data_IF_956756020111
#
_entry.id   IF_956756020111
#
_cell.length_a   1.000
_cell.length_b   1.000
_cell.length_c   1.000
_cell.angle_alpha   90.00
_cell.angle_beta   90.00
_cell.angle_gamma   90.00
#
_symmetry.space_group_name_H-M   'P 1'
#
loop_
_entity.id
_entity.type
_entity.pdbx_description
1 polymer ?
#
# COMPACT_ATOMS: atom_id res chain seq x y z
N UNK A 1 -23.21 17.87 -15.04
CA UNK A 1 -23.58 16.42 -16.50
C UNK A 1 -22.30 16.09 -16.71
N UNK A 2 -21.63 15.01 -15.78
CA UNK A 2 -20.26 14.56 -16.40
C UNK A 2 -20.46 14.11 -18.10
N UNK A 3 -19.64 13.81 -19.02
CA UNK A 3 -19.90 12.73 -20.00
C UNK A 3 -18.76 12.53 -20.00
N UNK A 4 -18.57 11.18 -20.06
CA UNK A 4 -17.25 10.46 -20.62
C UNK A 4 -17.70 9.37 -21.59
N UNK A 5 -16.41 9.39 -22.36
CA UNK A 5 -16.31 8.17 -23.80
C UNK A 5 -14.89 8.04 -23.92
N UNK A 6 -15.06 6.53 -24.10
CA UNK A 6 -13.58 6.22 -24.56
C UNK A 6 -13.54 5.38 -25.39
N UNK A 7 -12.66 4.42 -26.32
CA UNK A 7 -12.64 3.66 -26.97
C UNK A 7 -11.21 2.80 -26.90
N UNK A 8 -11.00 1.56 -26.53
CA UNK A 8 -10.16 0.53 -26.77
C UNK A 8 -9.86 -0.16 -28.12
N UNK A 9 -8.38 -0.38 -28.13
CA UNK A 9 -8.14 -1.28 -28.77
C UNK A 9 -7.95 -2.31 -28.47
N UNK A 10 -7.56 -3.93 -28.49
CA UNK A 10 -8.05 -5.03 -28.23
C UNK A 10 -6.55 -5.57 -26.96
N UNK A 11 -5.09 -4.57 -27.06
CA UNK A 11 -4.02 -4.75 -26.46
C UNK A 11 -4.75 -4.21 -24.75
N UNK A 12 -5.02 -2.71 -24.99
CA UNK A 12 -5.44 -2.00 -24.15
C UNK A 12 -6.45 -2.67 -23.46
N UNK A 13 -7.54 -2.95 -24.03
CA UNK A 13 -8.62 -3.93 -23.56
C UNK A 13 -8.06 -5.37 -22.39
N UNK A 14 -6.92 -5.96 -22.88
CA UNK A 14 -6.58 -6.64 -21.92
C UNK A 14 -5.97 -6.43 -20.88
N UNK A 15 -4.98 -4.89 -20.92
CA UNK A 15 -4.48 -4.37 -19.97
C UNK A 15 -5.28 -3.93 -18.60
N UNK A 16 -6.48 -3.36 -19.10
CA UNK A 16 -7.58 -2.72 -18.64
C UNK A 16 -8.19 -3.72 -17.79
N UNK A 17 -8.90 -5.34 -18.33
CA UNK A 17 -9.58 -6.42 -17.75
C UNK A 17 -7.92 -7.08 -16.79
N UNK A 18 -6.77 -6.73 -16.96
CA UNK A 18 -5.90 -7.78 -15.86
C UNK A 18 -5.48 -6.62 -14.77
N UNK A 19 -5.75 -5.01 -14.77
CA UNK A 19 -5.78 -4.73 -14.04
C UNK A 19 -6.90 -4.38 -12.93
N UNK A 20 -8.26 -4.63 -13.95
CA UNK A 20 -9.35 -5.06 -12.61
C UNK A 20 -9.55 -6.68 -12.03
N UNK A 21 -8.50 -7.60 -12.71
CA UNK A 21 -8.49 -8.70 -11.73
C UNK A 21 -7.30 -8.50 -10.54
N UNK A 22 -6.65 -7.61 -10.52
CA UNK A 22 -5.34 -7.00 -9.89
C UNK A 22 -6.64 -6.60 -8.79
N UNK A 23 -7.06 -5.16 -8.96
CA UNK A 23 -8.12 -4.63 -7.54
C UNK A 23 -8.85 -5.34 -7.49
N UNK A 24 -9.48 -6.46 -7.89
CA UNK A 24 -10.40 -7.37 -6.84
C UNK A 24 -9.75 -8.64 -6.23
N UNK A 25 -8.48 -8.18 -5.92
CA UNK A 25 -7.95 -9.39 -4.79
C UNK A 25 -7.93 -8.38 -3.30
N UNK A 26 -8.31 -6.46 -3.87
CA UNK A 26 -7.95 -5.77 -2.55
C UNK A 26 -9.45 -5.68 -1.99
N UNK A 27 -10.92 -5.52 -2.87
CA UNK A 27 -12.05 -4.38 -2.35
C UNK A 27 -12.97 -5.45 -3.53
N UNK A 28 -14.11 -5.91 -3.19
CA UNK A 28 -15.29 -5.87 -4.20
C UNK A 28 -16.04 -5.10 -4.87
N UNK A 29 -15.51 -3.53 -4.79
CA UNK A 29 -15.91 -2.93 -5.44
C UNK A 29 -14.79 -1.58 -6.11
N UNK A 30 -14.87 -0.95 -7.08
CA UNK A 30 -13.69 -0.06 -7.39
C UNK A 30 -14.50 1.51 -7.77
N UNK A 31 -13.47 2.46 -7.75
CA UNK A 31 -13.67 3.79 -7.89
C UNK A 31 -12.94 3.83 -9.44
N UNK A 32 -13.88 4.23 -9.90
CA UNK A 32 -13.60 5.32 -11.98
C UNK A 32 -13.24 6.59 -11.11
N UNK A 33 -12.44 7.44 -11.89
CA UNK A 33 -12.34 8.57 -11.79
C UNK A 33 -11.99 9.26 -12.85
N UNK A 34 -12.39 9.97 -13.76
CA UNK A 34 -12.31 10.63 -15.17
C UNK A 34 -11.76 12.09 -14.96
N UNK A 35 -10.58 12.31 -15.57
CA UNK A 35 -10.22 13.65 -15.74
C UNK A 35 -10.00 13.67 -17.22
N UNK A 36 -9.42 14.79 -17.86
CA UNK A 36 -9.16 15.60 -18.98
C UNK A 36 -8.68 14.92 -19.56
N UNK A 37 -7.51 14.10 -19.14
CA UNK A 37 -6.12 14.18 -19.81
C UNK A 37 -5.94 12.00 -18.95
N UNK A 38 -7.18 11.95 -18.06
CA UNK A 38 -6.32 10.19 -17.48
C UNK A 38 -8.00 9.94 -16.94
N UNK A 39 -7.95 8.17 -17.02
CA UNK A 39 -8.51 7.60 -16.17
C UNK A 39 -7.87 6.89 -15.31
N UNK A 40 -8.60 6.95 -13.65
CA UNK A 40 -8.09 6.23 -12.68
C UNK A 40 -9.38 5.38 -12.39
N UNK A 41 -8.31 3.89 -11.95
CA UNK A 41 -9.16 3.10 -11.12
C UNK A 41 -8.82 3.19 -9.82
N UNK A 42 -9.49 3.23 -9.24
CA UNK A 42 -8.64 3.32 -7.61
C UNK A 42 -9.29 2.21 -6.62
N UNK A 43 -8.61 1.80 -5.97
CA UNK A 43 -9.47 0.89 -4.47
C UNK A 43 -9.07 1.04 -3.47
N UNK A 44 -9.53 1.26 -2.31
CA UNK A 44 -9.03 1.23 -0.81
C UNK A 44 -9.80 -0.11 0.28
N UNK A 45 -8.92 -0.91 0.68
CA UNK A 45 -9.57 -2.40 0.86
C UNK A 45 -10.12 -1.89 2.42
N UNK A 46 -11.25 -2.63 2.60
CA UNK A 46 -11.57 -2.40 3.81
C UNK A 46 -11.09 -2.05 5.11
N UNK A 47 -10.05 -2.47 5.45
CA UNK A 47 -9.05 -2.24 6.58
C UNK A 47 -8.55 -0.72 6.09
N UNK A 48 -8.71 -0.26 5.36
CA UNK A 48 -7.73 0.80 4.95
C UNK A 48 -6.09 1.01 5.09
N UNK A 49 -5.66 -0.01 5.02
CA UNK A 49 -4.45 -0.67 5.30
C UNK A 49 -3.65 -0.92 3.67
N UNK A 50 -4.42 -0.74 2.62
CA UNK A 50 -3.56 -0.92 1.05
C UNK A 50 -4.61 0.25 0.27
N UNK A 51 -3.95 0.71 -0.07
CA UNK A 51 -4.35 1.54 -1.27
C UNK A 51 -3.81 1.49 -2.64
N UNK A 52 -4.58 0.78 -4.01
CA UNK A 52 -4.50 0.57 -4.95
C UNK A 52 -5.15 1.65 -6.36
N UNK A 53 -4.18 1.65 -6.97
CA UNK A 53 -4.71 3.11 -8.30
C UNK A 53 -3.99 2.22 -9.66
N UNK A 54 -4.58 2.17 -10.70
CA UNK A 54 -3.87 2.33 -11.95
C UNK A 54 -4.63 3.44 -12.63
N UNK A 55 -4.00 4.51 -13.22
CA UNK A 55 -3.87 5.62 -14.08
C UNK A 55 -3.34 4.85 -15.31
N UNK A 56 -4.57 5.56 -16.28
CA UNK A 56 -4.63 5.32 -17.48
C UNK A 56 -4.57 7.03 -18.02
N UNK A 57 -3.24 6.99 -18.95
CA UNK A 57 -3.30 8.23 -19.67
C UNK A 57 -4.17 8.37 -21.07
N UNK A 58 -4.87 9.67 -20.84
CA UNK A 58 -6.06 9.60 -22.10
C UNK A 58 -5.31 9.59 -23.15
N UNK A 59 -4.11 10.17 -24.02
CA UNK A 59 -3.25 10.16 -25.03
C UNK A 59 -2.78 9.21 -25.57
N UNK A 60 -2.17 7.93 -24.48
CA UNK A 60 -1.28 6.78 -25.02
C UNK A 60 -2.18 5.62 -25.07
N UNK A 61 -3.07 5.37 -24.16
CA UNK A 61 -3.72 4.42 -23.47
C UNK A 61 -5.12 4.32 -24.62
N UNK A 62 -5.53 5.11 -24.32
CA UNK A 62 -6.86 4.57 -25.52
C UNK A 62 -7.14 5.31 -27.08
N UNK A 63 -7.75 4.90 -27.59
CA UNK A 63 -7.85 5.02 -29.41
C UNK A 63 -8.41 6.51 -29.56
N UNK A 64 -9.58 6.94 -28.49
CA UNK A 64 -10.14 7.82 -28.51
C UNK A 64 -10.12 8.41 -26.82
N UNK A 65 -10.10 9.60 -26.44
CA UNK A 65 -10.64 9.51 -25.18
C UNK A 65 -11.42 11.08 -25.07
N UNK A 66 -12.69 10.87 -24.59
CA UNK A 66 -13.42 12.42 -24.72
C UNK A 66 -13.88 12.61 -23.21
N UNK A 67 -13.82 13.40 -22.25
CA UNK A 67 -14.24 13.80 -21.33
C UNK A 67 -15.12 15.34 -20.92
N UNK A 68 -16.01 15.53 -20.63
CA UNK A 68 -16.69 17.18 -20.48
C UNK A 68 -17.46 16.77 -19.43
N UNK A 69 -17.37 17.89 -18.18
CA UNK A 69 -18.66 18.51 -17.59
C UNK A 69 -19.17 19.55 -18.29
N UNK A 70 -20.34 19.79 -17.84
CA UNK A 70 -21.31 20.40 -17.99
C UNK A 70 -21.97 21.05 -16.88
N UNK A 71 -21.41 22.22 -16.04
CA UNK A 71 -21.29 22.97 -15.04
C UNK A 71 -21.41 24.44 -15.31
N UNK A 72 -22.03 25.53 -14.81
CA UNK A 72 -22.10 26.56 -14.78
C UNK A 72 -21.29 27.25 -13.96
N UNK A 73 -20.62 28.54 -14.44
CA UNK A 73 -19.59 29.40 -14.52
C UNK A 73 -18.76 29.68 -12.94
N UNK A 74 -18.69 28.91 -11.97
CA UNK A 74 -18.34 28.87 -10.55
C UNK A 74 -18.23 27.58 -9.70
N UNK A 75 -17.96 26.71 -10.44
CA UNK A 75 -17.32 25.25 -9.51
C UNK A 75 -17.09 24.51 -10.31
N UNK A 76 -15.43 24.33 -10.47
CA UNK A 76 -14.76 23.21 -10.72
C UNK A 76 -15.03 21.95 -9.51
N UNK A 77 -15.64 20.61 -10.43
CA UNK A 77 -15.12 19.93 -10.45
C UNK A 77 -14.19 19.71 -11.67
N UNK A 78 -13.23 19.26 -11.45
CA UNK A 78 -12.04 19.29 -12.43
C UNK A 78 -12.14 17.48 -13.28
N UNK A 79 -13.14 16.95 -12.28
CA UNK A 79 -12.89 15.41 -12.44
C UNK A 79 -14.46 14.94 -12.44
N UNK A 80 -14.62 13.70 -12.50
CA UNK A 80 -15.66 12.76 -12.13
C UNK A 80 -15.49 11.49 -11.30
N UNK A 81 -16.21 11.19 -10.67
CA UNK A 81 -15.91 9.74 -9.71
C UNK A 81 -17.04 9.30 -9.34
N UNK A 82 -17.06 7.69 -9.88
CA UNK A 82 -18.37 6.54 -9.58
C UNK A 82 -17.51 5.14 -9.22
N UNK A 83 -18.45 4.63 -8.13
CA UNK A 83 -18.04 3.20 -7.98
C UNK A 83 -19.18 1.82 -8.70
N UNK A 84 -18.57 0.94 -9.20
CA UNK A 84 -18.88 -0.75 -9.29
C UNK A 84 -18.55 -1.50 -9.02
N UNK A 85 -19.55 -2.60 -8.35
CA UNK A 85 -19.03 -3.75 -8.29
C UNK A 85 -18.05 -4.35 -9.49
N UNK A 86 -16.82 -5.16 -8.68
CA UNK A 86 -15.84 -5.54 -9.92
C UNK A 86 -16.01 -6.95 -10.43
N UNK A 87 -17.35 -7.22 -9.53
CA UNK A 87 -17.35 -8.83 -10.17
C UNK A 87 -18.53 -8.63 -11.38
N UNK A 88 -19.38 -7.39 -11.31
CA UNK A 88 -20.09 -7.12 -12.81
C UNK A 88 -19.15 -6.55 -13.62
N UNK A 89 -18.42 -5.99 -12.89
CA UNK A 89 -17.38 -5.36 -14.55
C UNK A 89 -16.88 -6.22 -15.09
N UNK A 90 -16.19 -6.87 -14.36
CA UNK A 90 -15.21 -8.38 -14.64
C UNK A 90 -15.86 -9.58 -15.26
N UNK A 91 -17.20 -9.57 -15.49
CA UNK A 91 -18.45 -10.53 -16.05
C UNK A 91 -18.07 -10.19 -17.42
N UNK A 92 -18.17 -8.73 -17.37
CA UNK A 92 -18.45 -8.05 -18.93
C UNK A 92 -17.20 -8.76 -20.10
N UNK A 93 -16.10 -8.82 -19.52
CA UNK A 93 -14.89 -8.95 -20.04
C UNK A 93 -14.47 -10.45 -20.43
N UNK A 94 -14.99 -11.37 -19.40
CA UNK A 94 -15.31 -12.80 -19.14
C UNK A 94 -14.91 -13.52 -20.42
N UNK A 95 -13.82 -14.19 -20.94
CA UNK A 95 -13.57 -15.19 -22.12
C UNK A 95 -13.51 -14.53 -23.09
N UNK A 96 -13.14 -13.54 -23.54
CA UNK A 96 -13.45 -12.23 -24.56
C UNK A 96 -12.36 -11.33 -24.82
N UNK A 97 -11.55 -11.32 -23.50
CA UNK A 97 -9.99 -10.25 -23.61
C UNK A 97 -9.55 -11.49 -24.40
N UNK A 98 -9.37 -12.87 -23.99
CA UNK A 98 -8.14 -14.07 -24.07
C UNK A 98 -8.05 -13.87 -26.08
N UNK A 99 -8.58 -13.83 -26.86
CA UNK A 99 -8.84 -13.66 -28.29
C UNK A 99 -9.10 -15.41 -29.16
N UNK A 100 -9.41 -16.54 -27.67
CA UNK A 100 -9.20 -18.09 -27.75
C UNK A 100 -9.86 -17.94 -29.38
N UNK A 101 -11.15 -17.34 -29.97
CA UNK A 101 -11.65 -17.52 -31.05
C UNK A 101 -12.08 -16.14 -31.93
N UNK A 102 -11.12 -16.61 -33.17
CA UNK A 102 -10.53 -15.23 -33.93
C UNK A 102 -11.75 -14.49 -34.60
N UNK A 103 -12.92 -15.52 -34.96
CA UNK A 103 -14.22 -14.50 -35.67
C UNK A 103 -15.04 -14.06 -34.87
N UNK A 104 -15.20 -14.36 -32.99
CA UNK A 104 -15.64 -13.67 -32.35
C UNK A 104 -14.79 -13.01 -31.66
N UNK A 105 -13.53 -12.26 -31.53
CA UNK A 105 -12.38 -11.67 -30.99
C UNK A 105 -12.92 -10.48 -31.36
N UNK A 106 -12.56 -9.33 -29.87
CA UNK A 106 -13.21 -8.30 -30.27
C UNK A 106 -12.39 -7.53 -31.16
N UNK A 107 -13.02 -6.23 -31.73
CA UNK A 107 -11.92 -5.90 -32.53
C UNK A 107 -11.96 -4.17 -31.76
N UNK A 108 -13.09 -3.96 -31.52
CA UNK A 108 -13.00 -2.35 -30.63
C UNK A 108 -14.09 -2.85 -29.15
N UNK A 109 -13.58 -1.87 -27.82
CA UNK A 109 -14.19 -1.91 -27.02
C UNK A 109 -14.40 -0.18 -26.80
N UNK A 110 -15.89 0.00 -26.68
CA UNK A 110 -16.64 1.24 -26.58
C UNK A 110 -17.26 2.20 -25.11
N UNK A 111 -16.97 2.51 -24.37
CA UNK A 111 -17.65 2.72 -22.74
C UNK A 111 -17.58 4.00 -22.77
N UNK A 112 -19.35 4.05 -22.43
CA UNK A 112 -19.93 5.54 -22.46
C UNK A 112 -20.40 5.81 -20.97
N UNK A 113 -20.26 7.09 -20.31
CA UNK A 113 -20.97 7.19 -19.15
C UNK A 113 -21.63 8.66 -19.07
N UNK A 114 -22.95 8.55 -18.62
CA UNK A 114 -24.08 9.77 -19.03
C UNK A 114 -24.62 10.03 -17.65
N UNK A 115 -24.18 10.67 -17.56
CA UNK A 115 -24.77 11.53 -15.62
C UNK A 115 -25.84 12.57 -16.28
N UNK A 116 -27.63 11.98 -16.73
CA UNK A 116 -27.95 13.05 -16.99
C UNK A 116 -28.98 13.04 -15.87
N UNK A 117 -29.47 13.74 -15.12
CA UNK A 117 -30.34 14.51 -14.50
C UNK A 117 -31.77 13.89 -14.25
N UNK A 118 -32.14 13.11 -16.02
CA UNK A 118 -33.75 13.09 -16.34
C UNK A 118 -33.64 11.86 -16.20
N UNK A 119 -32.89 10.83 -15.98
CA UNK A 119 -33.11 9.62 -16.31
C UNK A 119 -32.71 8.91 -14.88
N UNK A 120 -33.17 8.07 -14.49
CA UNK A 120 -33.37 7.33 -12.98
C UNK A 120 -32.45 6.85 -12.88
N UNK A 121 -31.91 6.55 -13.69
CA UNK A 121 -30.52 5.60 -13.58
C UNK A 121 -29.33 5.45 -14.39
N UNK A 122 -28.57 6.06 -13.42
CA UNK A 122 -26.98 6.54 -13.80
C UNK A 122 -26.10 4.81 -14.11
N UNK A 123 -25.90 4.93 -15.66
CA UNK A 123 -25.62 3.32 -16.40
C UNK A 123 -24.45 4.11 -17.13
N UNK A 124 -23.47 2.64 -17.02
CA UNK A 124 -22.43 2.71 -17.57
C UNK A 124 -22.74 1.71 -18.81
N UNK A 125 -22.33 1.87 -20.11
CA UNK A 125 -22.62 1.72 -21.00
C UNK A 125 -21.53 1.30 -21.87
N UNK A 126 -20.79 -0.14 -21.94
CA UNK A 126 -19.88 -0.77 -22.82
C UNK A 126 -20.53 -1.64 -23.63
N UNK A 127 -20.09 -1.14 -25.15
CA UNK A 127 -19.81 -2.08 -26.50
C UNK A 127 -18.93 -2.70 -26.38
N UNK A 128 -19.34 -3.74 -26.96
CA UNK A 128 -17.91 -5.12 -27.56
C UNK A 128 -18.23 -4.87 -29.30
N UNK A 129 -17.23 -4.16 -30.05
CA UNK A 129 -17.63 -4.35 -31.16
C UNK A 129 -16.69 -5.70 -31.77
N UNK A 130 -17.30 -6.70 -31.99
CA UNK A 130 -16.82 -8.25 -32.40
C UNK A 130 -16.78 -8.52 -33.95
N UNK A 131 -15.23 -9.21 -34.06
CA UNK A 131 -15.67 -9.36 -35.83
C UNK A 131 -17.35 -9.93 -36.64
N UNK A 132 -17.22 -9.95 -37.41
CA UNK A 132 -18.75 -10.28 -38.33
C UNK A 132 -19.62 -8.87 -38.20
N UNK A 133 -19.21 -7.98 -37.52
CA UNK A 133 -20.24 -6.96 -37.19
C UNK A 133 -21.35 -7.46 -36.00
N UNK A 134 -20.45 -7.81 -35.25
CA UNK A 134 -21.42 -8.75 -33.76
C UNK A 134 -21.03 -7.38 -32.67
N UNK A 135 -22.31 -6.79 -32.16
CA UNK A 135 -21.65 -5.84 -31.48
C UNK A 135 -22.81 -6.01 -29.99
N UNK A 136 -22.03 -6.11 -28.89
CA UNK A 136 -22.67 -6.80 -27.43
C UNK A 136 -22.80 -5.50 -26.41
N UNK A 137 -23.75 -5.58 -26.28
CA UNK A 137 -24.10 -4.53 -25.32
C UNK A 137 -24.05 -4.59 -24.01
N UNK A 138 -23.60 -3.83 -22.95
CA UNK A 138 -23.93 -4.17 -21.37
C UNK A 138 -23.83 -2.66 -21.13
N UNK A 139 -24.64 -2.53 -20.03
CA UNK A 139 -25.69 -1.55 -19.04
C UNK A 139 -25.25 -1.95 -17.98
N UNK A 140 -24.26 -1.41 -16.98
CA UNK A 140 -23.87 -1.61 -15.18
C UNK A 140 -24.07 -0.43 -14.78
N UNK A 141 -25.19 -0.75 -13.86
CA UNK A 141 -25.46 0.55 -12.68
C UNK A 141 -24.05 1.08 -12.00
N UNK A 142 -23.91 2.39 -12.02
CA UNK A 142 -23.21 2.77 -10.90
C UNK A 142 -23.26 4.00 -9.91
N UNK A 143 -23.21 4.17 -9.13
CA UNK A 143 -22.98 5.07 -7.52
C UNK A 143 -21.75 6.08 -7.44
N UNK A 144 -22.51 6.95 -7.53
CA UNK A 144 -21.50 8.00 -7.65
C UNK A 144 -20.87 8.30 -6.60
N UNK A 145 -19.45 8.42 -6.23
CA UNK A 145 -18.77 8.44 -4.99
C UNK A 145 -17.53 9.46 -4.82
N UNK A 146 -17.35 10.12 -3.91
CA UNK A 146 -16.20 10.70 -3.62
C UNK A 146 -14.90 10.07 -2.86
N UNK A 147 -13.93 9.60 -4.16
CA UNK A 147 -12.93 8.87 -3.74
C UNK A 147 -11.67 9.46 -2.50
N UNK A 148 -10.58 8.89 -1.85
CA UNK A 148 -10.10 9.57 -0.93
C UNK A 148 -8.93 8.39 -1.45
N UNK A 149 -7.61 9.40 -2.10
CA UNK A 149 -6.36 9.10 -2.45
C UNK A 149 -5.59 8.70 -1.43
N UNK A 150 -4.73 7.80 -1.01
CA UNK A 150 -3.41 7.74 -0.23
C UNK A 150 -2.57 8.77 -0.19
N UNK A 151 -1.97 9.78 0.12
CA UNK A 151 -0.79 10.87 0.24
C UNK A 151 0.16 10.26 0.53
N UNK A 152 1.20 9.85 -0.49
CA UNK A 152 2.30 9.61 -0.61
C UNK A 152 3.01 10.73 -0.99
N UNK A 153 4.31 10.98 -0.38
CA UNK A 153 6.06 12.05 -0.24
C UNK A 153 6.76 11.49 -0.74
N UNK A 154 7.24 10.97 -2.61
CA UNK A 154 8.19 10.74 -2.64
C UNK A 154 9.09 11.25 -2.12
N UNK A 155 9.42 12.96 -2.30
CA UNK A 155 10.47 13.07 -1.58
C UNK A 155 10.87 13.14 -0.46
N UNK A 156 10.17 12.72 0.14
CA UNK A 156 10.59 12.24 1.80
C UNK A 156 10.85 10.73 1.61
N UNK A 157 11.02 10.18 0.81
CA UNK A 157 11.36 8.80 0.73
C UNK A 157 13.06 8.60 1.13
N UNK A 158 13.44 7.73 1.51
CA UNK A 158 15.01 7.35 2.28
C UNK A 158 15.62 5.76 1.38
N UNK A 159 14.38 4.85 1.15
CA UNK A 159 14.63 3.84 1.34
C UNK A 159 13.66 3.30 0.10
N UNK A 160 14.62 2.86 -1.00
CA UNK A 160 14.19 2.58 -2.21
C UNK A 160 15.01 1.16 -2.77
N UNK A 161 14.08 0.65 -3.76
CA UNK A 161 14.28 -0.89 -4.34
C UNK A 161 13.69 -1.00 -5.48
N UNK A 162 14.73 -1.72 -6.67
CA UNK A 162 13.74 -1.85 -7.85
C UNK A 162 14.24 -3.31 -8.54
N UNK A 163 13.41 -4.03 -8.89
CA UNK A 163 13.92 -5.40 -8.85
C UNK A 163 12.73 -5.77 -10.28
N UNK A 164 12.91 -6.97 -11.06
CA UNK A 164 12.35 -7.67 -12.04
C UNK A 164 11.64 -8.58 -11.46
N UNK A 165 9.58 -8.20 -11.31
CA UNK A 165 8.94 -8.88 -10.71
C UNK A 165 8.84 -10.55 -10.52
N UNK A 166 9.75 -11.60 -11.28
CA UNK A 166 9.75 -12.16 -11.37
C UNK A 166 11.23 -13.17 -10.30
N UNK A 167 11.97 -12.31 -10.05
CA UNK A 167 13.08 -12.24 -8.89
C UNK A 167 11.76 -12.63 -7.61
N UNK A 168 10.77 -11.62 -7.44
CA UNK A 168 9.80 -11.55 -6.71
C UNK A 168 8.95 -13.19 -6.24
N UNK A 169 8.52 -12.99 -7.34
CA UNK A 169 7.52 -14.48 -7.82
C UNK A 169 7.54 -15.54 -7.05
N UNK A 170 9.39 -15.89 -7.75
CA UNK A 170 9.77 -17.24 -7.33
C UNK A 170 9.87 -17.29 -5.80
N UNK A 171 10.37 -16.11 -5.19
CA UNK A 171 10.63 -16.43 -3.68
C UNK A 171 9.13 -16.56 -3.18
N UNK A 172 8.33 -15.65 -3.66
CA UNK A 172 6.53 -15.43 -3.22
C UNK A 172 6.19 -17.02 -2.95
N UNK A 173 6.53 -17.80 -4.39
CA UNK A 173 6.18 -18.97 -4.47
C UNK A 173 6.54 -20.16 -3.28
N UNK A 174 7.75 -19.72 -2.89
CA UNK A 174 8.02 -20.47 -1.96
C UNK A 174 7.12 -20.39 -0.81
N UNK A 175 7.21 -19.39 -0.43
CA UNK A 175 6.15 -19.06 1.06
C UNK A 175 4.87 -19.78 1.33
N UNK A 176 4.86 -20.74 2.86
CA UNK A 176 3.64 -21.36 2.63
C UNK A 176 2.50 -20.65 2.98
N UNK A 177 1.49 -21.13 2.11
CA UNK A 177 0.11 -20.58 2.05
C UNK A 177 -0.51 -19.95 3.32
N UNK A 178 0.10 -20.32 4.47
CA UNK A 178 -0.52 -19.91 5.68
C UNK A 178 0.34 -18.50 6.19
N UNK A 179 1.23 -17.82 5.76
CA UNK A 179 1.85 -17.02 5.91
C UNK A 179 0.82 -15.49 5.34
N UNK A 180 1.15 -14.53 6.30
CA UNK A 180 0.22 -13.77 6.24
C UNK A 180 0.67 -12.33 5.94
N UNK A 181 1.97 -12.22 7.62
CA UNK A 181 2.86 -10.73 7.16
C UNK A 181 4.78 -11.76 6.14
N UNK A 182 5.14 -10.53 5.33
CA UNK A 182 6.34 -10.39 4.78
C UNK A 182 7.28 -9.46 5.39
N UNK A 183 8.20 -9.52 6.11
CA UNK A 183 9.07 -8.71 6.29
C UNK A 183 10.29 -8.70 5.88
N UNK A 184 10.68 -7.59 5.11
CA UNK A 184 11.72 -7.43 4.27
C UNK A 184 12.76 -6.01 4.86
N UNK A 185 14.03 -6.69 4.93
CA UNK A 185 15.30 -5.89 5.16
C UNK A 185 16.19 -6.59 4.23
N UNK A 186 17.32 -5.41 4.97
CA UNK A 186 18.72 -5.40 4.20
C UNK A 186 19.53 -6.26 5.05
N UNK A 187 20.82 -6.84 4.86
CA UNK A 187 21.94 -7.28 6.12
C UNK A 187 22.63 -7.82 5.21
N UNK A 188 24.43 -7.53 5.34
CA UNK A 188 25.48 -8.31 4.95
C UNK A 188 25.90 -8.46 3.14
N UNK A 189 25.05 -7.18 2.39
CA UNK A 189 25.34 -7.02 0.91
C UNK A 189 23.73 -7.69 0.47
N UNK A 190 22.56 -8.21 1.37
CA UNK A 190 21.32 -8.83 0.70
C UNK A 190 20.32 -8.09 1.38
N UNK A 191 19.19 -8.94 -0.03
CA UNK A 191 17.86 -8.18 0.53
C UNK A 191 17.23 -9.45 1.48
N UNK A 192 16.63 -9.67 2.58
CA UNK A 192 16.42 -10.89 3.20
C UNK A 192 14.51 -10.48 3.44
N UNK A 193 13.62 -11.77 2.58
CA UNK A 193 12.85 -11.80 2.39
C UNK A 193 12.09 -12.68 3.63
N UNK A 194 11.35 -12.48 4.45
CA UNK A 194 10.88 -13.49 5.54
C UNK A 194 9.45 -13.15 5.50
N UNK A 195 8.69 -14.51 4.90
CA UNK A 195 7.48 -14.59 5.55
C UNK A 195 7.33 -15.58 6.79
N UNK A 196 6.45 -14.81 7.68
CA UNK A 196 5.80 -15.59 8.92
C UNK A 196 4.04 -15.31 8.75
N UNK A 197 3.98 -16.32 9.97
CA UNK A 197 2.00 -16.39 10.37
C UNK A 197 2.18 -15.93 12.06
N UNK A 198 1.31 -15.07 12.35
CA UNK A 198 1.42 -14.10 13.65
C UNK A 198 0.62 -15.66 14.52
N UNK A 199 1.03 -15.80 15.66
CA UNK A 199 0.16 -16.45 16.09
C UNK A 199 -1.29 -16.38 17.06
N UNK A 200 -2.49 -16.33 16.14
CA UNK A 200 -3.68 -16.39 16.73
C UNK A 200 -3.62 -17.56 18.15
N UNK A 201 -3.78 -16.74 18.98
CA UNK A 201 -4.07 -16.82 20.78
C UNK A 201 -5.53 -16.90 20.65
N UNK A 202 -6.59 -17.86 20.40
CA UNK A 202 -7.95 -17.57 21.19
C UNK A 202 -8.20 -18.26 22.18
N UNK A 203 -8.77 -17.94 23.25
CA UNK A 203 -8.46 -18.86 24.46
C UNK A 203 -7.94 -20.03 24.52
N UNK A 204 -6.96 -20.42 25.06
CA UNK A 204 -6.28 -21.98 25.46
C UNK A 204 -5.69 -22.58 24.29
N UNK A 205 -6.33 -22.42 22.95
CA UNK A 205 -5.88 -23.49 21.78
C UNK A 205 -4.79 -22.38 21.01
N UNK A 206 -3.39 -22.99 20.71
CA UNK A 206 -2.68 -22.27 19.41
C UNK A 206 -3.23 -22.73 18.10
N UNK A 207 -3.80 -21.93 17.20
CA UNK A 207 -4.36 -22.78 16.49
C UNK A 207 -3.65 -22.47 15.06
N UNK A 208 -2.53 -21.65 15.03
CA UNK A 208 -1.72 -21.97 14.12
C UNK A 208 -0.20 -22.03 14.36
N UNK A 209 0.31 -23.20 14.03
CA UNK A 209 1.65 -23.43 14.14
C UNK A 209 2.28 -22.21 13.26
N UNK A 210 3.21 -21.04 13.87
CA UNK A 210 4.07 -20.57 13.25
C UNK A 210 5.15 -20.82 12.15
N UNK A 211 4.67 -20.60 10.90
CA UNK A 211 5.66 -20.60 9.51
C UNK A 211 6.43 -19.80 9.64
N UNK A 212 8.02 -19.99 9.32
CA UNK A 212 8.62 -18.79 9.19
C UNK A 212 9.61 -19.14 7.80
N UNK A 213 9.47 -18.64 7.24
CA UNK A 213 10.29 -19.07 5.74
C UNK A 213 11.26 -18.07 5.17
N UNK A 214 12.37 -18.08 5.15
CA UNK A 214 13.34 -16.56 4.82
C UNK A 214 14.40 -16.68 3.44
N UNK A 215 14.02 -16.10 2.29
CA UNK A 215 15.07 -16.04 1.35
C UNK A 215 15.63 -14.67 1.20
N UNK A 216 17.02 -15.06 1.33
CA UNK A 216 17.73 -14.11 0.74
C UNK A 216 18.18 -13.89 -0.86
N UNK A 217 18.09 -12.67 -1.63
CA UNK A 217 18.47 -12.14 -2.69
C UNK A 217 19.76 -11.12 -2.46
N UNK A 218 20.73 -11.18 -3.39
CA UNK A 218 22.37 -10.50 -3.58
C UNK A 218 21.84 -9.43 -4.31
N UNK A 219 21.76 -7.84 -3.37
CA UNK A 219 21.83 -6.66 -4.21
C UNK A 219 22.13 -6.43 -5.26
N UNK A 220 23.37 -7.10 -5.95
CA UNK A 220 23.79 -7.28 -6.90
C UNK A 220 22.36 -7.33 -7.96
N UNK A 221 21.58 -8.22 -8.03
CA UNK A 221 20.52 -8.51 -8.61
C UNK A 221 19.50 -7.75 -8.65
N UNK A 222 19.52 -6.59 -8.18
CA UNK A 222 18.17 -5.67 -7.82
C UNK A 222 19.29 -4.46 -9.04
N UNK A 223 18.27 -3.96 -9.87
CA UNK A 223 18.55 -2.32 -11.04
C UNK A 223 19.00 -1.45 -9.91
N UNK A 224 18.21 -1.64 -9.10
CA UNK A 224 18.98 -0.29 -7.89
C UNK A 224 18.25 -1.03 -6.50
N UNK A 225 19.65 -0.60 -5.44
CA UNK A 225 19.09 -0.60 -4.25
C UNK A 225 19.84 0.12 -3.26
N UNK A 226 19.04 1.04 -2.97
CA UNK A 226 19.16 1.96 -1.65
C UNK A 226 18.37 1.77 -0.28
N UNK A 227 18.59 0.75 0.52
CA UNK A 227 17.73 0.56 2.08
C UNK A 227 19.46 0.91 2.71
N UNK A 228 18.34 1.21 3.87
CA UNK A 228 19.65 1.43 4.93
C UNK A 228 19.12 -0.50 5.82
N UNK A 229 20.74 -0.51 6.25
CA UNK A 229 20.83 -2.10 6.88
C UNK A 229 20.05 -2.31 8.12
N UNK A 230 19.75 -3.79 8.07
CA UNK A 230 18.67 -3.85 9.16
C UNK A 230 17.58 -3.14 9.72
N UNK A 231 16.64 -2.26 8.35
CA UNK A 231 15.53 -1.40 8.41
C UNK A 231 14.57 -2.42 8.43
N UNK A 232 13.54 -3.14 9.45
CA UNK A 232 12.45 -3.97 9.29
C UNK A 232 11.08 -3.72 8.89
N UNK A 233 10.74 -3.93 7.53
CA UNK A 233 9.78 -3.33 6.95
C UNK A 233 8.65 -4.64 6.57
N UNK A 234 7.72 -4.82 7.48
CA UNK A 234 6.70 -5.98 7.50
C UNK A 234 5.68 -5.13 6.80
N UNK A 235 5.46 -6.02 5.94
CA UNK A 235 3.88 -5.79 5.32
C UNK A 235 3.23 -6.82 4.79
N UNK A 236 1.59 -6.67 4.36
CA UNK A 236 0.44 -7.83 4.21
C UNK A 236 1.09 -8.40 3.27
N UNK A 237 1.72 -9.95 2.92
CA UNK A 237 1.89 -11.24 1.96
C UNK A 237 0.84 -11.32 0.96
N UNK A 238 -0.40 -11.03 1.45
CA UNK A 238 -1.33 -11.21 0.41
C UNK A 238 -1.57 -10.06 -0.40
N UNK A 239 -1.66 -8.94 -0.12
CA UNK A 239 -1.80 -7.83 -0.90
C UNK A 239 -0.20 -7.46 -1.95
N UNK A 240 0.98 -8.00 -1.26
CA UNK A 240 1.72 -7.82 -2.31
C UNK A 240 2.09 -8.89 -3.07
N UNK A 241 1.92 -10.24 -3.06
CA UNK A 241 1.25 -11.42 -4.06
C UNK A 241 0.77 -10.92 -4.94
N UNK A 242 -0.33 -10.08 -4.50
CA UNK A 242 -1.49 -9.30 -5.89
C UNK A 242 -0.79 -8.42 -6.55
N UNK A 243 0.69 -7.65 -5.95
CA UNK A 243 0.98 -6.53 -6.65
C UNK A 243 2.23 -7.43 -7.54
N UNK A 244 2.91 -8.40 -7.19
CA UNK A 244 3.81 -8.84 -8.10
C UNK A 244 3.24 -9.43 -9.27
N UNK A 245 2.01 -10.26 -9.25
CA UNK A 245 1.60 -11.28 -10.15
C UNK A 245 1.19 -10.52 -11.18
N UNK A 246 0.63 -9.06 -10.74
CA UNK A 246 0.02 -7.93 -11.85
C UNK A 246 1.37 -7.31 -12.50
N UNK A 247 2.03 -7.12 -11.93
CA UNK A 247 3.32 -5.96 -12.27
C UNK A 247 4.60 -7.52 -13.15
N UNK A 248 4.57 -8.64 -12.78
CA UNK A 248 5.15 -9.64 -13.93
C UNK A 248 4.14 -9.79 -15.14
N UNK A 249 2.82 -9.59 -15.13
CA UNK A 249 1.94 -9.90 -16.45
C UNK A 249 1.99 -8.89 -17.42
N UNK A 250 2.12 -7.50 -16.46
CA UNK A 250 2.67 -6.03 -17.13
C UNK A 250 3.91 -6.46 -17.94
N UNK A 251 4.93 -7.11 -17.38
CA UNK A 251 6.42 -6.93 -17.77
C UNK A 251 7.07 -5.81 -17.66
N UNK A 252 6.58 -4.90 -16.48
CA UNK A 252 7.37 -4.37 -16.32
C UNK A 252 8.23 -4.47 -14.70
N UNK A 253 9.09 -3.72 -14.66
CA UNK A 253 10.03 -3.17 -13.43
C UNK A 253 9.63 -2.91 -12.18
N UNK A 254 9.26 -3.44 -10.83
CA UNK A 254 8.61 -3.35 -9.79
C UNK A 254 9.47 -2.02 -8.92
N UNK A 255 8.99 -0.92 -8.06
CA UNK A 255 9.81 -0.24 -7.79
C UNK A 255 9.22 0.55 -6.62
N UNK A 256 9.64 -0.39 -5.15
CA UNK A 256 9.57 0.00 -3.72
C UNK A 256 9.85 1.33 -3.46
N UNK A 257 9.50 2.32 -2.29
CA UNK A 257 9.78 3.60 -1.98
C UNK A 257 8.74 3.77 -0.36
N UNK A 258 9.75 3.58 0.18
CA UNK A 258 9.67 4.11 2.25
C UNK A 258 10.13 4.84 2.63
N UNK A 259 9.93 5.25 4.02
CA UNK A 259 10.71 5.86 4.63
C UNK A 259 11.66 5.06 5.94
N UNK A 260 10.39 4.77 6.61
CA UNK A 260 11.36 4.14 8.07
C UNK A 260 9.62 2.77 8.36
N UNK A 261 9.95 1.97 9.22
CA UNK A 261 8.79 0.91 9.67
C UNK A 261 7.74 1.73 10.27
N UNK A 262 6.38 1.35 10.11
CA UNK A 262 4.96 1.94 10.70
C UNK A 262 4.78 3.10 9.82
N UNK A 263 5.59 3.45 8.54
CA UNK A 263 5.52 4.37 7.67
C UNK A 263 5.21 4.00 6.26
N UNK A 264 4.38 4.51 5.39
CA UNK A 264 3.47 4.16 4.22
C UNK A 264 5.20 3.40 3.48
N UNK A 265 4.96 2.19 2.30
CA UNK A 265 5.42 1.80 1.66
C UNK A 265 4.53 1.66 0.51
N UNK A 266 5.28 2.48 -0.83
CA UNK A 266 4.56 2.37 -2.11
C UNK A 266 5.14 1.45 -3.49
N UNK A 267 4.71 0.94 -4.00
CA UNK A 267 4.83 0.03 -4.90
C UNK A 267 4.25 1.30 -6.54
N UNK A 268 5.18 0.91 -7.05
CA UNK A 268 4.90 1.76 -8.28
C UNK A 268 5.79 1.16 -9.40
N UNK A 269 5.24 1.03 -10.76
CA UNK A 269 5.64 0.83 -11.78
C UNK A 269 4.56 0.39 -13.18
N UNK A 270 5.19 1.33 -14.05
CA UNK A 270 4.27 2.20 -15.42
C UNK A 270 4.83 0.99 -17.03
N UNK A 271 3.76 0.62 -17.70
CA UNK A 271 3.69 -0.12 -19.11
C UNK A 271 2.68 0.77 -19.84
N UNK A 272 3.01 0.74 -21.02
CA UNK A 272 2.16 1.17 -22.30
C UNK A 272 1.08 2.19 -22.02
N UNK A 273 1.40 3.51 -21.53
CA UNK A 273 0.45 4.72 -20.96
C UNK A 273 -0.24 4.47 -19.94
N UNK A 274 0.06 3.22 -18.96
CA UNK A 274 -0.68 2.77 -17.53
C UNK A 274 0.14 3.04 -16.09
N UNK A 275 0.30 3.92 -15.53
CA UNK A 275 0.84 3.97 -14.43
C UNK A 275 0.26 3.37 -13.42
N UNK A 276 0.70 2.25 -12.48
CA UNK A 276 0.14 1.96 -11.26
C UNK A 276 0.93 2.22 -10.05
N UNK A 277 0.16 2.30 -9.28
CA UNK A 277 0.46 2.61 -7.16
C UNK A 277 -0.26 2.20 -6.72
N UNK A 278 0.46 1.57 -5.57
CA UNK A 278 0.20 0.41 -4.73
C UNK A 278 0.90 1.03 -3.12
N UNK A 279 0.00 1.60 -2.34
CA UNK A 279 -0.15 2.16 -0.89
C UNK A 279 -0.16 1.18 0.45
N UNK A 280 0.74 0.70 0.62
CA UNK A 280 0.67 0.07 1.72
C UNK A 280 1.39 0.25 2.79
N UNK A 281 -0.19 0.23 4.40
CA UNK A 281 0.89 0.57 5.50
C UNK A 281 1.67 -0.76 6.06
N UNK A 282 2.89 -0.35 6.62
CA UNK A 282 3.70 -1.37 6.84
C UNK A 282 3.57 -1.21 8.41
N UNK A 283 4.48 -2.13 9.07
CA UNK A 283 4.68 -2.37 10.86
C UNK A 283 6.27 -2.66 10.60
N UNK A 284 6.46 -2.46 12.26
CA UNK A 284 8.13 -2.66 12.31
C UNK A 284 8.10 -1.62 14.03
N UNK A 285 9.41 -2.50 14.04
CA UNK A 285 10.38 -1.21 14.88
C UNK A 285 10.94 -0.17 14.46
N UNK A 286 10.50 0.94 15.07
CA UNK A 286 11.55 2.01 14.81
C UNK A 286 12.05 1.99 16.06
N UNK A 287 13.95 1.86 15.77
CA UNK A 287 14.96 1.90 16.18
C UNK A 287 15.21 3.61 16.90
N UNK A 288 13.95 4.22 17.42
CA UNK A 288 13.95 5.71 17.25
C UNK A 288 13.92 5.93 19.36
N UNK A 289 13.93 4.61 19.82
CA UNK A 289 14.12 4.90 21.22
C UNK A 289 15.50 4.71 22.22
N UNK A 290 16.21 5.59 21.66
CA UNK A 290 17.41 5.47 22.24
C UNK A 290 17.55 6.40 23.81
N UNK A 291 16.57 5.29 24.64
CA UNK A 291 16.99 5.28 26.18
C UNK A 291 17.98 4.85 26.45
N UNK A 292 19.48 5.40 26.38
CA UNK A 292 20.06 4.43 27.22
C UNK A 292 20.08 3.74 28.61
N UNK A 293 19.89 2.74 28.75
CA UNK A 293 19.97 1.88 29.89
C UNK A 293 20.02 0.54 29.41
N UNK A 294 21.07 -0.28 29.94
CA UNK A 294 21.48 -1.28 29.68
C UNK A 294 21.20 -2.31 28.91
N UNK A 295 22.33 -2.62 28.08
CA UNK A 295 22.86 -3.79 27.21
C UNK A 295 22.34 -5.40 28.59
N UNK A 296 21.60 -6.20 27.82
CA UNK A 296 21.11 -7.15 28.62
C UNK A 296 21.34 -8.57 27.26
N UNK A 297 23.04 -9.42 27.39
CA UNK A 297 23.17 -9.68 26.46
C UNK A 297 22.09 -11.08 26.35
N UNK A 298 21.24 -12.07 25.09
CA UNK A 298 20.95 -12.85 25.17
C UNK A 298 21.55 -14.03 25.71
N UNK A 299 21.17 -14.91 26.71
CA UNK A 299 21.86 -15.64 27.29
C UNK A 299 21.76 -16.83 25.70
N UNK A 300 22.99 -17.04 25.18
CA UNK A 300 23.61 -17.89 24.46
C UNK A 300 23.72 -19.77 25.48
N UNK A 301 21.67 -20.06 25.29
CA UNK A 301 22.36 -21.68 25.55
C UNK A 301 23.51 -22.57 24.72
N UNK A 302 24.44 -22.68 25.56
CA UNK A 302 25.84 -23.23 25.15
C UNK A 302 25.63 -24.53 25.07
N UNK A 303 25.74 -24.95 23.86
CA UNK A 303 25.93 -26.14 23.72
C UNK A 303 26.72 -27.25 25.01
N UNK A 304 26.27 -28.09 24.86
CA UNK A 304 26.71 -29.56 26.05
C UNK A 304 28.11 -29.23 25.37
N UNK A 305 28.69 -29.28 26.66
CA UNK A 305 30.50 -29.34 27.06
C UNK A 305 30.66 -30.57 26.40
N UNK A 306 32.01 -31.07 25.38
CA UNK A 306 32.36 -32.45 24.87
C UNK A 306 33.67 -32.30 26.24
N UNK A 307 34.07 -33.26 27.31
CA UNK A 307 34.68 -33.60 27.16
C UNK A 307 36.14 -33.72 27.00
N UNK A 308 37.30 -32.98 27.51
CA UNK A 308 38.21 -33.13 26.43
C UNK A 308 38.95 -34.73 26.67
N UNK A 309 39.90 -35.25 25.78
CA UNK A 309 40.30 -36.93 25.18
C UNK A 309 41.59 -36.95 26.62
N UNK A 310 40.49 -38.18 26.92
CA UNK A 310 41.97 -39.55 27.90
C UNK A 310 42.31 -39.87 27.22
N UNK A 311 43.92 -40.06 27.11
CA UNK A 311 44.43 -40.89 26.47
C UNK A 311 44.22 -42.05 27.44
N UNK A 312 44.59 -43.07 26.43
CA UNK A 312 44.51 -44.95 27.45
C UNK A 312 44.93 -45.48 26.10
N UNK A 313 46.09 -46.35 26.41
CA UNK A 313 46.84 -47.34 25.87
C UNK A 313 46.05 -48.91 25.65
N UNK A 314 46.85 -49.09 24.70
CA UNK A 314 46.03 -50.49 24.14
C UNK A 314 46.24 -51.84 24.84
N UNK A 315 45.51 -52.75 25.41
CA UNK A 315 45.64 -54.23 25.69
C UNK A 315 44.67 -54.83 24.99
N UNK A 316 44.85 -55.55 24.57
CA UNK A 316 43.70 -56.70 23.86
C UNK A 316 42.56 -57.53 24.57
N UNK A 317 41.94 -58.01 23.74
CA UNK A 317 41.42 -59.10 24.05
C UNK A 317 39.89 -59.59 24.68
N UNK A 318 39.22 -60.17 24.11
CA UNK A 318 37.81 -60.76 23.73
C UNK A 318 36.03 -61.15 24.63
N UNK A 319 35.71 -60.86 23.77
CA UNK A 319 34.38 -61.81 23.87
C UNK A 319 32.80 -61.63 24.99
N UNK A 320 31.46 -61.77 24.38
CA UNK A 320 30.65 -62.65 24.49
C UNK A 320 29.38 -61.99 24.98
N UNK A 321 28.37 -61.11 24.00
CA UNK A 321 26.71 -62.02 24.34
C UNK A 321 26.02 -61.11 25.63
N UNK A 322 24.82 -60.66 25.91
CA UNK A 322 23.30 -61.25 25.65
C UNK A 322 22.58 -60.25 26.30
N UNK A 323 21.67 -60.42 25.92
CA UNK A 323 20.13 -60.23 25.81
C UNK A 323 19.61 -59.12 26.69
N UNK A 324 18.33 -58.16 26.23
CA UNK A 324 17.36 -57.46 27.01
C UNK A 324 16.06 -58.03 27.56
N UNK A 325 15.78 -56.97 28.63
CA UNK A 325 14.29 -57.13 28.40
C UNK A 325 13.51 -55.50 28.93
N UNK A 326 12.48 -55.27 28.84
CA UNK A 326 11.67 -54.22 28.55
C UNK A 326 10.56 -54.00 29.95
N UNK A 327 10.13 -52.76 30.59
CA UNK A 327 9.21 -53.04 31.06
C UNK A 327 7.67 -52.43 30.97
N UNK A 328 6.46 -52.92 31.61
CA UNK A 328 5.09 -52.87 30.91
C UNK A 328 4.77 -51.44 31.15
N UNK A 329 3.46 -51.20 30.80
CA UNK A 329 2.23 -50.58 30.31
C UNK A 329 1.27 -50.51 32.11
N UNK A 330 0.66 -49.51 32.43
CA UNK A 330 -0.26 -49.37 33.45
C UNK A 330 -1.25 -48.62 32.65
N UNK A 331 -2.58 -48.99 32.44
CA UNK A 331 -3.36 -47.38 32.46
C UNK A 331 -4.65 -47.81 33.31
N UNK A 332 -5.45 -47.11 33.84
CA UNK A 332 -6.98 -46.50 34.10
C UNK A 332 -7.67 -45.77 35.09
N UNK A 333 -8.11 -44.87 34.76
CA UNK A 333 -9.15 -43.81 34.46
C UNK A 333 -10.47 -44.48 35.52
N UNK A 334 -11.72 -43.84 36.11
CA UNK A 334 -11.62 -42.36 36.44
C UNK A 334 -13.06 -41.83 37.68
N UNK A 335 -13.25 -41.45 38.02
CA UNK A 335 -14.66 -40.00 37.79
C UNK A 335 -14.99 -39.05 39.05
N UNK A 336 -15.64 -38.64 38.26
CA UNK A 336 -16.55 -37.10 38.18
C UNK A 336 -17.62 -37.63 39.58
N UNK A 337 -17.76 -35.67 40.29
CA UNK A 337 -18.98 -36.26 41.41
C UNK A 337 -18.91 -35.08 42.42
N UNK A 338 -19.57 -33.56 41.92
CA UNK A 338 -19.74 -32.87 42.91
C UNK A 338 -20.32 -32.60 44.06
N UNK A 339 -19.45 -31.31 44.84
CA UNK A 339 -20.71 -30.75 45.68
C UNK A 339 -21.48 -31.09 46.91
N UNK A 340 -21.13 -30.91 47.95
CA UNK A 340 -22.32 -29.63 48.89
C UNK A 340 -21.75 -29.22 50.20
N UNK A 341 -21.76 -27.89 50.79
CA UNK A 341 -21.47 -26.95 51.81
C UNK A 341 -22.83 -27.15 52.93
N UNK A 342 -21.78 -27.23 53.89
CA UNK A 342 -22.85 -26.97 55.25
C UNK A 342 -21.30 -26.73 56.15
N UNK A 343 -21.67 -25.69 57.06
CA UNK A 343 -21.21 -24.47 58.29
C UNK A 343 -21.39 -25.24 59.30
N UNK A 344 -20.49 -24.71 60.21
CA UNK A 344 -20.52 -24.95 61.83
C UNK A 344 -19.23 -25.42 62.87
N UNK A 345 -18.01 -25.13 63.76
CA UNK A 345 -18.17 -23.92 64.44
C UNK A 345 -16.64 -24.17 65.18
N UNK A 346 -16.11 -22.77 65.53
CA UNK A 346 -14.87 -22.18 66.47
C UNK A 346 -14.48 -23.07 67.30
N UNK A 347 -13.49 -22.98 68.04
CA UNK A 347 -12.05 -21.38 67.67
C UNK A 347 -10.66 -22.68 67.92
N UNK A 348 -9.64 -21.12 67.60
CA UNK A 348 -8.52 -21.21 68.27
C UNK A 348 -7.31 -21.57 67.69
N UNK A 349 -6.43 -21.18 66.85
CA UNK A 349 -5.17 -20.60 66.98
C UNK A 349 -4.38 -19.62 66.14
N UNK A 350 -3.77 -19.06 65.94
CA UNK A 350 -2.96 -18.02 65.39
C UNK A 350 -2.55 -18.14 64.20
N UNK A 351 -2.68 -16.95 63.13
CA UNK A 351 -1.93 -16.93 61.98
C UNK A 351 -0.85 -15.26 61.64
N UNK A 352 0.06 -15.15 61.37
CA UNK A 352 0.64 -13.72 61.38
C UNK A 352 -0.17 -12.47 60.39
N UNK A 353 -0.81 -11.49 61.20
CA UNK A 353 -1.01 -10.88 60.05
C UNK A 353 -0.24 -10.12 59.15
N UNK A 354 -0.14 -9.78 58.15
CA UNK A 354 0.20 -9.20 57.14
C UNK A 354 -0.93 -7.84 57.12
N UNK A 355 -0.17 -7.20 58.02
CA UNK A 355 -1.23 -5.61 57.65
C UNK A 355 -1.28 -5.39 56.05
N UNK A 356 -2.29 -5.12 55.19
CA UNK A 356 -2.43 -4.62 54.18
C UNK A 356 -2.96 -3.40 54.04
N UNK A 357 -1.72 -2.21 53.81
CA UNK A 357 -2.11 -0.74 53.82
C UNK A 357 -2.71 -0.30 52.93
N UNK A 358 -3.57 -0.45 53.16
CA UNK A 358 -4.99 0.43 52.19
C UNK A 358 -4.58 1.51 51.55
N UNK A 359 -4.04 2.30 52.08
CA UNK A 359 -3.29 3.91 51.75
C UNK A 359 -2.73 3.83 50.72
N UNK A 360 -2.68 2.85 50.06
CA UNK A 360 -1.64 2.44 48.77
C UNK A 360 -2.29 2.02 47.25
N UNK A 361 -3.62 1.81 47.94
CA UNK A 361 -4.62 2.03 46.52
C UNK A 361 -4.92 3.44 45.93
N UNK A 362 -5.13 4.07 46.64
CA UNK A 362 -5.06 5.65 45.90
C UNK A 362 -4.31 6.72 45.67
N UNK A 363 -4.79 6.78 44.23
CA UNK A 363 -3.46 7.68 44.08
C UNK A 363 -3.53 9.04 44.72
N UNK A 364 -2.57 9.55 45.12
CA UNK A 364 -2.52 10.56 45.61
C UNK A 364 -3.32 12.17 44.69
N UNK A 365 -3.62 12.66 45.16
CA UNK A 365 -4.93 13.93 44.73
C UNK A 365 -3.49 14.91 43.96
N UNK A 366 -2.68 14.61 43.89
CA UNK A 366 -1.32 15.58 42.94
C UNK A 366 -0.61 14.71 42.11
N UNK A 367 -1.69 13.40 41.56
CA UNK A 367 -0.67 13.12 40.80
C UNK A 367 -1.99 13.01 39.05
N UNK A 368 -2.37 14.22 39.25
CA UNK A 368 -3.36 14.64 38.27
C UNK A 368 -2.25 14.91 36.86
N UNK A 369 -0.71 14.56 36.90
CA UNK A 369 -0.16 15.00 35.59
C UNK A 369 -0.07 13.76 34.58
N UNK A 370 -0.50 12.35 35.08
CA UNK A 370 -0.76 10.99 34.21
C UNK A 370 -2.07 11.24 33.21
N UNK A 371 -2.74 12.54 32.85
CA UNK A 371 -3.71 12.57 32.20
C UNK A 371 -3.03 13.95 31.99
N UNK A 372 -1.75 15.00 31.96
CA UNK A 372 -1.57 15.92 30.77
C UNK A 372 -1.41 15.49 29.67
N UNK A 373 -2.51 16.19 28.93
CA UNK A 373 -2.45 16.11 27.53
C UNK A 373 -1.09 16.70 27.28
N UNK A 374 -0.41 15.96 26.67
CA UNK A 374 0.95 16.05 25.51
C UNK A 374 1.04 17.77 25.29
N UNK A 375 2.71 17.94 25.92
CA UNK A 375 2.36 19.08 25.34
C UNK A 375 2.31 19.68 24.19
N UNK A 376 1.52 20.16 23.41
CA UNK A 376 1.64 20.19 21.86
C UNK A 376 2.44 21.14 21.44
N UNK A 377 3.16 21.89 22.37
CA UNK A 377 3.78 22.66 21.79
C UNK A 377 5.70 22.33 21.90
N UNK A 378 5.76 20.78 22.01
CA UNK A 378 7.11 20.19 22.30
C UNK A 378 7.46 19.13 21.77
N UNK A 379 6.23 18.83 20.76
CA UNK A 379 6.36 17.55 19.55
C UNK A 379 5.87 17.92 18.60
N UNK A 380 6.61 18.81 17.74
CA UNK A 380 6.88 18.93 16.09
C UNK A 380 7.29 17.84 15.55
N UNK A 381 7.23 16.85 16.27
CA UNK A 381 7.57 15.73 15.24
C UNK A 381 6.44 15.39 14.30
N UNK A 382 6.40 16.26 13.63
CA UNK A 382 5.15 16.20 12.40
C UNK A 382 4.69 14.56 12.51
N UNK A 383 3.24 15.03 12.94
CA UNK A 383 2.32 13.39 12.99
C UNK A 383 1.98 12.97 12.01
N UNK A 384 3.03 11.66 11.38
CA UNK A 384 3.33 11.43 9.85
C UNK A 384 2.36 10.73 9.49
N UNK A 385 1.04 10.65 9.90
CA UNK A 385 -0.48 9.96 9.36
C UNK A 385 -0.23 9.64 8.28
N UNK A 386 -0.73 9.03 7.84
CA UNK A 386 -1.34 8.68 6.48
C UNK A 386 -2.42 9.78 6.05
N UNK A 387 -2.29 10.84 5.31
CA UNK A 387 -2.96 11.81 4.53
C UNK A 387 -4.22 10.88 3.35
N UNK A 388 -5.05 11.50 3.76
CA UNK A 388 -6.11 10.81 2.87
C UNK A 388 -6.23 12.45 2.35
N UNK A 389 -6.13 12.44 0.49
CA UNK A 389 -6.93 13.68 0.24
C UNK A 389 -7.96 13.02 -0.84
N UNK A 390 -8.62 14.37 -0.94
CA UNK A 390 -9.81 14.05 -2.17
C UNK A 390 -9.91 14.84 -2.89
N UNK A 391 -8.69 15.56 -2.88
CA UNK A 391 -8.78 16.65 -4.49
C UNK A 391 -7.63 15.69 -5.32
N UNK A 392 -6.76 14.96 -5.19
CA UNK A 392 -6.12 14.67 -5.90
C UNK A 392 -4.97 15.10 -6.73
N UNK A 393 -4.60 16.31 -6.04
CA UNK A 393 -3.89 17.41 -6.96
C UNK A 393 -3.09 16.52 -7.70
N UNK A 394 -2.84 16.77 -9.06
CA UNK A 394 -2.30 16.38 -10.60
C UNK A 394 -0.37 16.42 -10.22
N UNK A 395 -0.05 17.98 -9.30
CA UNK A 395 1.20 18.21 -9.39
C UNK A 395 1.86 17.34 -8.33
N UNK A 396 1.13 16.12 -7.48
CA UNK A 396 1.61 15.55 -6.29
C UNK A 396 2.28 14.14 -7.76
N UNK A 397 1.16 13.98 -8.67
CA UNK A 397 1.13 12.50 -9.54
C UNK A 397 2.37 12.88 -10.62
N UNK A 398 2.65 14.42 -10.81
CA UNK A 398 3.57 14.75 -12.18
C UNK A 398 4.92 14.44 -11.36
N UNK A 399 4.95 15.17 -10.21
CA UNK A 399 5.99 15.08 -9.35
C UNK A 399 6.84 13.86 -8.80
N UNK A 400 5.90 12.94 -9.23
CA UNK A 400 6.23 11.93 -8.65
C UNK A 400 6.95 10.88 -10.03
N UNK A 401 7.19 11.54 -11.28
CA UNK A 401 8.20 10.84 -11.95
C UNK A 401 9.52 12.07 -11.59
N UNK A 402 10.69 11.91 -11.40
CA UNK A 402 11.82 12.39 -12.26
C UNK A 402 12.06 12.88 -13.28
N UNK A 403 12.71 14.17 -13.60
CA UNK A 403 12.87 14.84 -14.40
C UNK A 403 12.99 14.48 -15.78
N UNK A 404 11.40 14.60 -16.60
CA UNK A 404 11.43 14.52 -17.96
C UNK A 404 12.85 15.79 -18.43
N UNK A 405 13.58 14.87 -19.30
CA UNK A 405 14.41 16.14 -20.01
C UNK A 405 13.56 16.23 -21.02
N UNK A 406 13.19 17.88 -20.68
CA UNK A 406 13.16 18.30 -21.71
C UNK A 406 14.47 19.07 -22.36
N UNK A 407 15.22 18.48 -23.68
CA UNK A 407 15.92 18.54 -24.95
C UNK A 407 15.24 20.39 -24.88
N UNK A 408 16.21 20.58 -23.73
CA UNK A 408 16.28 22.02 -24.36
C UNK A 408 17.55 22.51 -24.88
N UNK A 409 17.41 22.34 -26.17
CA UNK A 409 18.19 23.30 -27.28
C UNK A 409 18.52 24.07 -26.83
N UNK A 410 20.14 24.85 -26.66
CA UNK A 410 20.26 25.93 -26.52
C UNK A 410 20.04 26.93 -27.85
N UNK A 411 18.89 27.59 -27.81
CA UNK A 411 18.31 28.74 -29.33
C UNK A 411 19.49 29.84 -28.90
N UNK A 412 21.08 30.04 -29.41
CA UNK A 412 21.86 30.81 -29.53
C UNK A 412 20.84 32.14 -30.46
N UNK A 413 20.92 33.15 -29.66
CA UNK A 413 20.47 34.57 -30.31
C UNK A 413 21.44 35.10 -31.90
N UNK A 414 20.60 34.95 -32.75
CA UNK A 414 21.48 35.43 -34.22
C UNK A 414 20.88 36.99 -34.37
N UNK A 415 22.50 37.94 -33.67
CA UNK A 415 22.53 39.37 -33.88
C UNK A 415 22.14 39.58 -35.64
N UNK A 416 21.34 40.46 -35.80
CA UNK A 416 21.16 41.94 -36.43
C UNK A 416 21.13 42.56 -35.40
N UNK A 417 21.60 43.69 -35.83
CA UNK A 417 21.59 45.61 -35.31
C UNK A 417 21.61 45.95 -36.16
N UNK A 418 20.46 47.09 -35.57
CA UNK A 418 20.44 48.64 -35.56
C UNK A 418 19.94 49.23 -34.57
N UNK A 419 20.33 49.99 -33.98
CA UNK A 419 20.22 51.44 -34.03
C UNK A 419 19.19 51.81 -32.85
N UNK A 420 19.24 51.96 -31.69
CA UNK A 420 19.56 52.95 -30.28
C UNK A 420 18.39 54.14 -30.83
N UNK A 421 17.48 54.57 -29.55
CA UNK A 421 17.84 55.13 -28.22
C UNK A 421 17.12 55.53 -27.52
N UNK A 422 16.55 55.45 -25.98
CA UNK A 422 16.94 56.40 -25.31
C UNK A 422 15.43 57.45 -24.68
N UNK A 423 14.60 57.24 -23.85
CA UNK A 423 14.25 58.24 -22.84
C UNK A 423 13.12 58.83 -22.97
N UNK A 424 12.34 59.39 -21.66
CA UNK A 424 11.14 60.00 -20.89
C UNK A 424 9.86 59.49 -21.11
N UNK A 425 9.82 59.04 -19.99
CA UNK A 425 8.18 58.68 -19.58
C UNK A 425 7.52 60.15 -18.99
N UNK A 426 6.01 60.36 -19.40
CA UNK A 426 5.37 61.10 -18.90
C UNK A 426 4.55 61.19 -17.88
N UNK A 427 4.53 61.95 -16.67
CA UNK A 427 4.07 62.30 -15.43
C UNK A 427 2.51 62.49 -15.24
N UNK A 428 1.87 61.95 -14.50
CA UNK A 428 0.42 61.63 -13.59
C UNK A 428 -0.33 63.59 -13.83
N UNK A 429 -1.17 63.59 -14.43
CA UNK A 429 -2.06 64.64 -15.02
C UNK A 429 -3.08 65.05 -13.25
N UNK A 430 -2.94 66.16 -13.28
CA UNK A 430 -3.53 66.61 -11.62
C UNK A 430 -4.81 66.85 -11.64
N UNK A 431 -5.26 66.66 -10.36
CA UNK A 431 -6.59 66.89 -9.99
C UNK A 431 -7.64 68.33 -10.12
N UNK A 432 -8.92 68.11 -10.34
CA UNK A 432 -9.65 69.02 -11.40
C UNK A 432 -10.27 70.11 -10.03
N UNK A 433 -9.50 70.33 -8.90
CA UNK A 433 -9.82 71.38 -7.94
C UNK A 433 -9.12 72.48 -8.43
N UNK A 434 -8.12 72.79 -9.25
CA UNK A 434 -7.43 73.47 -9.79
C UNK A 434 -7.67 74.45 -10.87
N UNK A 435 -8.51 74.73 -11.40
CA UNK A 435 -9.17 75.41 -12.64
C UNK A 435 -10.75 76.17 -12.32
N UNK A 436 -10.66 77.11 -11.23
CA UNK A 436 -11.64 78.27 -11.38
C UNK A 436 -10.90 79.49 -12.14
N UNK A 437 -11.60 79.92 -12.89
CA UNK A 437 -11.90 81.56 -13.55
C UNK A 437 -11.10 81.46 -14.67
N UNK A 438 -11.47 81.20 -16.14
CA UNK A 438 -10.87 81.65 -17.39
C UNK A 438 -12.53 81.32 -17.39
N UNK A 439 -13.50 82.32 -17.87
CA UNK A 439 -14.37 82.82 -18.52
C UNK A 439 -14.06 83.27 -20.30
N UNK A 440 -14.27 82.26 -20.79
CA UNK A 440 -14.45 83.34 -22.26
C UNK A 440 -15.73 82.02 -22.93
N UNK A 441 -16.94 82.37 -22.16
CA UNK A 441 -17.37 83.26 -23.61
C UNK A 441 -18.12 82.68 -25.33
N UNK A 442 -19.04 82.12 -25.70
CA UNK A 442 -20.48 82.20 -25.24
C UNK A 442 -21.10 80.67 -25.57
#
# INVERSE_FOLDING_TARGET
MATLSFSLAPPALLQLHDALICLAKFHDTVAIEAEFDLLRLSVLNSSKTAYSAFVFDADSFFETYAFGISGGRNARPDKFACQLYLKALLSVFKGRASGRDKDTAVERCEVELHDETDETECRLVIRMVCGLGVIKSYKLTYEQTTVNHAVFDRNKTLNQWSIDPKFIREITDHFSPSAEQLDVYSDGGKAIFTSFTTKITDGKEVLRQPVHTSVAIDKRDFELFIVEDNLHVAIALKDFKAIIAHAETAGAMITARYTRPCRPLQLSYGFKGVKSEFTLMTRGESSGDDTSTSSHAVPELSARQTPAPVQFTQSNAPSKTDHMPPPRSRSIRPLTGTSTRATETNPDSQRPSASINFDSLFVPADDDRQWDVPNEEEEEEAEDVLGWDATADQDTFNASLGPRLQDNEPRMPTQDATSRDEEMGIPPTQRISQLHGLGLFD
#
